data_IF_775392437271
#
_entry.id   IF_775392437271
#
_cell.length_a   1.000
_cell.length_b   1.000
_cell.length_c   1.000
_cell.angle_alpha   90.00
_cell.angle_beta   90.00
_cell.angle_gamma   90.00
#
_symmetry.space_group_name_H-M   'P 1'
#
loop_
_entity.id
_entity.type
_entity.pdbx_description
1 polymer ?
#
# COMPACT_ATOMS: atom_id res chain seq x y z
N UNK A 1 -17.09 21.02 5.47
CA UNK A 1 -18.05 20.34 6.27
C UNK A 1 -17.89 21.09 7.73
N UNK A 2 -18.71 21.99 7.49
CA UNK A 2 -18.93 22.94 9.00
C UNK A 2 -20.16 22.39 10.00
N UNK A 3 -19.87 21.63 11.00
CA UNK A 3 -20.62 21.37 12.32
C UNK A 3 -20.97 22.78 13.11
N UNK A 4 -22.28 22.63 12.79
CA UNK A 4 -23.41 23.52 13.37
C UNK A 4 -23.89 23.07 14.91
N UNK A 5 -23.19 23.74 15.72
CA UNK A 5 -23.56 23.57 17.15
C UNK A 5 -25.33 24.53 17.78
N UNK A 6 -25.84 23.91 17.88
CA UNK A 6 -27.39 24.17 18.26
C UNK A 6 -27.12 25.76 19.61
N UNK A 7 -28.34 26.06 19.63
CA UNK A 7 -27.58 27.31 20.51
C UNK A 7 -28.36 27.16 21.64
N UNK A 8 -27.59 27.58 22.94
CA UNK A 8 -28.09 27.25 24.13
C UNK A 8 -28.90 28.41 24.50
N UNK A 9 -30.31 27.64 24.80
CA UNK A 9 -31.35 28.66 25.84
C UNK A 9 -32.90 27.84 24.67
N UNK A 10 -32.65 26.71 23.87
CA UNK A 10 -34.32 26.86 23.63
C UNK A 10 -35.31 26.28 24.74
N UNK A 11 -36.28 25.97 25.03
CA UNK A 11 -37.68 25.69 25.92
C UNK A 11 -37.49 23.60 25.39
N UNK A 12 -37.64 22.97 26.47
CA UNK A 12 -37.42 21.56 26.01
C UNK A 12 -38.87 21.17 25.54
N UNK A 13 -38.72 20.15 24.59
CA UNK A 13 -39.95 20.09 23.93
C UNK A 13 -40.62 19.03 24.47
N UNK A 14 -42.29 19.08 24.28
CA UNK A 14 -43.34 18.27 25.11
C UNK A 14 -42.49 16.65 24.50
N UNK A 15 -42.87 15.60 25.59
CA UNK A 15 -42.73 14.64 25.80
C UNK A 15 -43.83 13.77 25.31
N UNK A 16 -44.07 13.60 23.85
CA UNK A 16 -45.08 12.42 23.32
C UNK A 16 -44.61 11.49 23.40
N UNK A 17 -45.35 10.37 24.71
CA UNK A 17 -45.47 8.96 24.09
C UNK A 17 -46.43 8.67 23.11
N UNK A 18 -45.80 7.66 22.00
CA UNK A 18 -46.38 7.24 20.72
C UNK A 18 -45.65 5.66 21.10
N UNK A 19 -46.66 5.32 21.58
CA UNK A 19 -46.37 3.96 21.07
C UNK A 19 -46.73 3.21 19.93
N UNK A 20 -45.33 3.23 18.80
CA UNK A 20 -45.64 2.47 17.75
C UNK A 20 -44.46 1.32 17.25
N UNK A 21 -45.19 0.09 17.70
CA UNK A 21 -44.74 -0.88 17.26
C UNK A 21 -44.28 -1.07 15.47
N UNK A 22 -42.81 -0.81 15.61
CA UNK A 22 -41.94 -1.30 14.38
C UNK A 22 -41.45 -2.43 14.42
N UNK A 23 -42.13 -3.55 13.51
CA UNK A 23 -41.74 -5.18 12.99
C UNK A 23 -40.33 -5.29 12.71
N UNK A 24 -39.31 -5.50 13.41
CA UNK A 24 -38.09 -6.13 13.04
C UNK A 24 -38.40 -7.28 11.50
N UNK A 25 -39.02 -6.81 10.71
CA UNK A 25 -38.70 -7.65 10.04
C UNK A 25 -38.78 -7.38 8.17
N UNK A 26 -37.03 -6.55 8.19
CA UNK A 26 -36.45 -7.10 7.12
C UNK A 26 -34.89 -6.89 7.30
N UNK A 27 -34.44 -7.41 7.68
CA UNK A 27 -32.73 -7.48 7.77
C UNK A 27 -32.59 -8.24 6.57
N UNK A 28 -32.00 -7.97 5.26
CA UNK A 28 -31.23 -8.71 4.10
C UNK A 28 -30.23 -9.56 4.59
N UNK A 29 -30.79 -11.05 4.65
CA UNK A 29 -30.52 -12.38 5.01
C UNK A 29 -29.93 -12.57 4.10
N UNK A 30 -27.98 -11.68 3.47
CA UNK A 30 -27.53 -12.39 3.10
C UNK A 30 -26.59 -13.04 3.91
N UNK A 31 -27.12 -14.35 4.00
CA UNK A 31 -26.36 -14.96 4.62
C UNK A 31 -25.78 -16.20 3.90
N UNK A 32 -23.99 -15.68 3.62
CA UNK A 32 -23.78 -17.11 3.36
C UNK A 32 -23.54 -18.12 3.84
N UNK A 33 -24.13 -19.10 3.16
CA UNK A 33 -24.67 -20.12 3.75
C UNK A 33 -23.25 -21.10 3.65
N UNK A 34 -22.66 -20.91 4.80
CA UNK A 34 -21.71 -21.60 5.27
C UNK A 34 -21.85 -23.08 5.25
N UNK A 35 -21.28 -23.86 4.43
CA UNK A 35 -21.10 -25.50 4.51
C UNK A 35 -20.73 -25.54 5.71
N UNK A 36 -20.95 -26.73 6.20
CA UNK A 36 -20.17 -27.29 6.97
C UNK A 36 -18.72 -27.83 7.12
N UNK A 37 -17.40 -27.48 7.40
CA UNK A 37 -16.58 -28.28 6.99
C UNK A 37 -16.47 -29.66 7.21
N UNK A 38 -16.29 -30.09 6.21
CA UNK A 38 -16.22 -31.54 5.69
C UNK A 38 -14.83 -32.00 6.75
N UNK A 39 -14.78 -32.98 7.06
CA UNK A 39 -13.90 -33.53 8.11
C UNK A 39 -12.74 -34.30 7.06
N UNK A 40 -11.85 -33.27 6.69
CA UNK A 40 -10.54 -33.62 5.80
C UNK A 40 -9.46 -33.72 7.08
N UNK A 41 -8.71 -35.00 6.89
CA UNK A 41 -7.39 -34.79 7.34
C UNK A 41 -6.88 -33.68 8.42
N UNK A 42 -6.95 -33.59 9.57
CA UNK A 42 -5.99 -33.07 10.12
C UNK A 42 -4.81 -33.86 10.36
N UNK A 43 -3.64 -33.13 9.81
CA UNK A 43 -2.13 -33.62 10.15
C UNK A 43 -1.84 -33.53 11.25
N UNK A 44 -1.39 -34.47 12.14
CA UNK A 44 -0.99 -34.69 13.87
C UNK A 44 0.15 -33.37 13.60
N UNK A 45 0.14 -32.31 14.71
CA UNK A 45 0.83 -31.25 14.81
C UNK A 45 1.35 -31.74 15.89
N UNK A 46 2.80 -31.93 16.01
CA UNK A 46 3.59 -32.48 16.64
C UNK A 46 3.81 -31.57 18.08
N UNK A 47 2.87 -31.80 19.08
CA UNK A 47 3.01 -31.62 20.65
C UNK A 47 3.97 -31.02 21.00
N UNK A 48 4.81 -30.09 20.70
CA UNK A 48 5.86 -29.63 22.28
C UNK A 48 5.83 -29.20 23.51
N UNK A 49 6.04 -30.08 24.05
CA UNK A 49 5.86 -30.26 25.95
C UNK A 49 6.70 -28.72 26.17
N UNK A 50 4.70 -28.52 26.76
CA UNK A 50 4.54 -27.07 27.38
C UNK A 50 5.36 -26.73 28.61
N UNK A 51 6.75 -25.92 28.54
CA UNK A 51 7.30 -25.39 29.71
C UNK A 51 6.49 -24.84 30.45
N UNK A 52 6.41 -25.03 31.79
CA UNK A 52 5.26 -24.35 32.78
C UNK A 52 6.16 -22.90 33.13
N UNK A 53 5.08 -21.83 32.32
CA UNK A 53 5.36 -20.74 33.23
C UNK A 53 4.93 -20.26 34.22
N UNK A 54 5.66 -19.02 35.32
CA UNK A 54 5.23 -19.11 36.21
C UNK A 54 3.81 -18.24 36.84
N UNK A 55 2.51 -18.79 37.34
CA UNK A 55 1.29 -17.85 37.60
C UNK A 55 1.37 -16.87 38.27
N UNK A 56 0.93 -15.73 37.67
CA UNK A 56 0.58 -14.31 37.52
C UNK A 56 0.59 -13.42 36.89
N UNK A 57 0.01 -13.52 35.74
CA UNK A 57 -0.03 -12.88 34.74
C UNK A 57 -1.44 -13.28 34.07
N UNK A 58 -2.41 -12.63 34.64
CA UNK A 58 -3.80 -13.08 34.11
C UNK A 58 -3.56 -13.22 32.60
N UNK A 59 -4.33 -14.61 32.21
CA UNK A 59 -3.84 -15.66 30.71
C UNK A 59 -4.05 -14.58 29.60
N UNK A 60 -2.94 -13.99 29.40
CA UNK A 60 -2.92 -13.31 27.63
C UNK A 60 -3.20 -14.23 26.88
N UNK A 61 -4.86 -14.61 26.14
CA UNK A 61 -5.25 -15.98 25.26
C UNK A 61 -3.58 -15.74 24.37
N UNK A 62 -3.52 -17.36 24.63
CA UNK A 62 -1.81 -17.16 23.17
C UNK A 62 -2.54 -17.11 21.99
N UNK A 63 -1.86 -16.17 21.13
CA UNK A 63 -2.30 -16.48 19.61
C UNK A 63 -2.70 -17.23 18.78
N UNK A 64 -3.99 -17.45 18.29
CA UNK A 64 -4.36 -19.08 17.47
C UNK A 64 -2.99 -19.59 17.06
N UNK A 65 -3.37 -20.79 16.66
CA UNK A 65 -2.26 -21.38 16.71
C UNK A 65 -2.22 -21.19 14.42
N UNK A 66 -3.27 -21.41 14.10
CA UNK A 66 -3.76 -20.65 12.77
C UNK A 66 -2.80 -19.41 12.04
N UNK A 67 -2.26 -18.25 12.93
CA UNK A 67 -1.40 -17.67 12.32
C UNK A 67 -0.20 -17.99 11.97
N UNK A 68 0.46 -18.88 12.83
CA UNK A 68 1.50 -19.16 12.15
C UNK A 68 1.63 -19.36 11.06
N UNK A 69 2.11 -18.39 10.26
CA UNK A 69 2.03 -18.91 8.55
C UNK A 69 3.23 -19.47 7.66
N UNK A 70 3.14 -20.52 8.02
CA UNK A 70 3.93 -21.78 7.99
C UNK A 70 3.34 -22.13 6.33
N UNK A 71 3.37 -21.53 5.16
CA UNK A 71 3.30 -21.68 3.97
C UNK A 71 3.89 -23.21 3.82
N UNK A 72 4.10 -24.53 3.57
CA UNK A 72 4.98 -25.50 3.39
C UNK A 72 4.70 -25.24 1.23
N UNK A 73 5.49 -24.16 1.02
CA UNK A 73 5.48 -24.27 -0.42
C UNK A 73 7.10 -24.19 -0.28
N UNK A 74 7.56 -24.46 -1.60
CA UNK A 74 8.87 -24.74 -1.95
C UNK A 74 9.66 -23.35 -1.86
N UNK A 75 11.07 -23.72 -1.07
CA UNK A 75 11.75 -22.55 -1.24
C UNK A 75 12.20 -21.47 -1.94
N UNK A 76 11.72 -21.20 -3.01
CA UNK A 76 11.67 -19.94 -3.23
C UNK A 76 10.84 -19.03 -2.41
N UNK A 77 9.64 -19.32 -2.83
CA UNK A 77 8.38 -19.05 -2.69
C UNK A 77 7.39 -18.08 -1.04
N UNK A 78 8.08 -19.37 -0.28
CA UNK A 78 7.98 -19.21 1.24
C UNK A 78 8.60 -17.88 1.66
N UNK A 79 9.84 -17.32 1.18
CA UNK A 79 10.55 -16.44 1.60
C UNK A 79 9.87 -14.78 0.77
N UNK A 80 9.15 -15.17 -0.18
CA UNK A 80 8.70 -13.90 -0.76
C UNK A 80 7.03 -13.93 -0.36
N UNK A 81 6.49 -14.93 0.20
CA UNK A 81 5.43 -14.99 0.48
C UNK A 81 5.13 -14.10 2.01
N UNK A 82 5.94 -14.70 2.82
CA UNK A 82 6.19 -13.96 3.96
C UNK A 82 7.05 -12.71 4.09
N UNK A 83 7.74 -12.44 3.20
CA UNK A 83 8.37 -10.74 2.89
C UNK A 83 6.97 -10.02 2.45
N UNK A 84 5.84 -10.45 1.67
CA UNK A 84 4.95 -10.02 0.82
C UNK A 84 3.94 -10.26 1.96
N UNK A 85 3.38 -10.62 3.39
CA UNK A 85 2.95 -10.70 3.95
C UNK A 85 3.00 -9.74 5.21
N UNK A 86 4.76 -9.72 5.57
CA UNK A 86 5.01 -8.67 6.36
C UNK A 86 5.38 -7.32 5.81
N UNK A 87 5.11 -6.94 4.71
CA UNK A 87 5.16 -5.56 3.94
C UNK A 87 3.59 -5.12 4.14
N UNK A 88 2.70 -6.13 3.91
CA UNK A 88 1.25 -5.79 3.38
C UNK A 88 0.71 -5.60 5.01
N UNK A 89 1.43 -6.28 6.45
CA UNK A 89 0.99 -6.17 7.90
C UNK A 89 1.18 -4.66 7.95
N UNK A 90 2.81 -4.29 7.66
CA UNK A 90 3.34 -2.99 8.06
C UNK A 90 2.61 -1.92 7.08
N UNK A 91 2.17 -1.99 5.88
CA UNK A 91 1.05 -1.16 4.98
C UNK A 91 0.18 -0.75 5.83
N UNK A 92 -0.41 -2.23 6.10
CA UNK A 92 -2.15 -1.83 6.66
C UNK A 92 -2.52 -1.66 8.31
N UNK A 93 -1.35 -2.35 8.77
CA UNK A 93 -1.54 -1.74 10.37
C UNK A 93 -0.09 -1.03 10.85
N UNK A 94 0.68 -0.96 10.04
CA UNK A 94 2.11 0.00 10.72
C UNK A 94 2.78 -1.11 11.68
N UNK A 95 2.48 -2.57 11.91
CA UNK A 95 2.73 -3.15 12.97
C UNK A 95 3.84 -4.26 11.41
N UNK A 96 5.20 -4.89 11.62
CA UNK A 96 5.42 -6.19 10.75
C UNK A 96 4.92 -7.61 11.84
N UNK A 97 4.30 -7.64 12.77
CA UNK A 97 4.10 -8.70 13.10
C UNK A 97 2.23 -8.60 13.50
N UNK A 98 1.69 -9.54 13.11
CA UNK A 98 0.31 -9.88 13.45
C UNK A 98 0.27 -10.03 15.33
N UNK A 99 1.45 -10.78 15.50
CA UNK A 99 1.11 -10.33 17.25
C UNK A 99 0.87 -8.97 18.19
N UNK A 100 1.84 -8.31 17.75
CA UNK A 100 1.63 -6.48 18.51
C UNK A 100 -0.11 -6.14 18.09
N UNK A 101 -0.48 -6.64 16.83
CA UNK A 101 -1.91 -6.07 17.14
C UNK A 101 -2.89 -7.12 17.43
N UNK A 102 -2.64 -8.00 17.61
CA UNK A 102 -3.63 -9.11 18.74
C UNK A 102 -3.48 -8.15 20.15
N UNK A 103 -2.01 -8.32 20.69
CA UNK A 103 -2.21 -7.56 22.25
C UNK A 103 -2.57 -6.35 21.95
N UNK A 104 -2.64 -5.02 21.50
CA UNK A 104 -3.33 -4.18 21.31
C UNK A 104 -4.72 -4.34 21.18
N UNK A 105 -5.18 -5.63 20.18
CA UNK A 105 -6.79 -5.89 20.36
C UNK A 105 -7.02 -5.95 21.42
N UNK A 106 -6.79 -7.20 22.76
CA UNK A 106 -6.62 -7.57 23.87
C UNK A 106 -5.93 -6.72 24.73
N UNK A 107 -5.94 -5.82 24.60
CA UNK A 107 -5.15 -5.01 25.60
C UNK A 107 -7.05 -3.67 26.15
N UNK A 108 -6.26 -2.68 27.18
CA UNK A 108 -7.72 -1.63 27.42
C UNK A 108 -7.73 -0.55 26.49
N UNK A 109 -8.97 -0.27 26.20
CA UNK A 109 -9.90 0.35 24.95
C UNK A 109 -8.58 1.48 24.91
N UNK A 110 -8.37 2.13 25.64
CA UNK A 110 -7.47 3.34 25.60
C UNK A 110 -5.81 3.12 24.41
N UNK A 111 -6.09 1.98 24.76
CA UNK A 111 -4.57 1.54 23.80
C UNK A 111 -5.28 0.64 22.84
N UNK A 112 -6.15 0.41 22.70
CA UNK A 112 -6.90 0.02 21.00
C UNK A 112 -7.30 1.13 20.85
N UNK A 113 -7.55 2.31 21.38
CA UNK A 113 -7.98 3.67 20.35
C UNK A 113 -7.00 4.32 19.92
N UNK A 114 -6.01 4.52 20.70
CA UNK A 114 -4.47 4.41 20.55
C UNK A 114 -3.99 4.41 18.82
N UNK A 115 -3.77 2.81 18.89
CA UNK A 115 -4.14 1.86 17.52
C UNK A 115 -4.47 2.37 16.74
N UNK A 116 -6.18 2.76 16.90
CA UNK A 116 -6.82 2.84 15.85
C UNK A 116 -6.92 4.36 15.23
N UNK A 117 -5.96 5.20 16.03
CA UNK A 117 -6.11 6.69 15.83
C UNK A 117 -4.92 6.76 14.85
N UNK A 118 -3.89 6.23 15.22
CA UNK A 118 -2.90 5.90 14.63
C UNK A 118 -2.92 5.53 13.04
N UNK A 119 -3.81 4.42 12.55
CA UNK A 119 -4.37 4.09 11.38
C UNK A 119 -5.19 4.86 10.63
N UNK A 120 -6.36 5.61 11.36
CA UNK A 120 -6.85 6.52 11.13
C UNK A 120 -6.04 7.51 10.22
N UNK A 121 -5.26 8.01 11.27
CA UNK A 121 -4.65 9.32 10.83
C UNK A 121 -3.68 9.38 9.48
N UNK A 122 -3.10 7.53 9.80
CA UNK A 122 -2.09 7.33 7.99
C UNK A 122 -2.96 7.30 6.57
N UNK A 123 -4.32 6.10 7.17
CA UNK A 123 -5.49 6.33 6.33
C UNK A 123 -5.90 7.60 5.79
N UNK A 124 -5.81 8.96 6.44
CA UNK A 124 -6.24 10.09 5.87
C UNK A 124 -5.53 10.91 5.33
N UNK A 125 -4.05 10.71 6.10
CA UNK A 125 -2.95 11.28 5.39
C UNK A 125 -2.57 11.08 3.85
N UNK A 126 -3.15 9.22 3.46
CA UNK A 126 -3.05 9.13 2.11
C UNK A 126 -3.97 9.57 1.71
N UNK A 127 -5.31 9.40 1.89
CA UNK A 127 -5.94 10.11 1.55
C UNK A 127 -6.43 11.66 0.85
N UNK A 128 -5.59 12.46 1.99
CA UNK A 128 -5.67 13.92 1.56
C UNK A 128 -4.64 13.40 -0.03
N UNK A 129 -3.09 13.30 0.34
CA UNK A 129 -2.18 12.99 -0.57
C UNK A 129 -2.91 12.65 -2.28
N UNK A 130 -3.51 12.02 -2.44
CA UNK A 130 -4.33 11.13 -3.15
C UNK A 130 -5.41 12.27 -3.78
N UNK A 131 -5.90 13.29 -2.56
CA UNK A 131 -6.79 14.41 -3.72
C UNK A 131 -5.89 15.46 -4.67
N UNK A 132 -4.59 15.74 -3.46
CA UNK A 132 -3.76 16.55 -4.13
C UNK A 132 -3.15 15.71 -5.58
N UNK A 133 -2.59 14.51 -5.74
CA UNK A 133 -2.28 13.78 -6.95
C UNK A 133 -3.39 13.53 -7.78
N UNK A 134 -4.78 13.93 -7.54
CA UNK A 134 -5.60 13.88 -8.65
C UNK A 134 -5.94 15.02 -9.16
N UNK A 135 -5.97 16.19 -8.36
CA UNK A 135 -5.98 17.65 -8.72
C UNK A 135 -5.25 18.04 -9.96
N UNK A 136 -3.79 17.43 -9.55
CA UNK A 136 -2.17 17.71 -10.15
C UNK A 136 -2.47 16.80 -11.80
N UNK A 137 -3.01 15.32 -11.41
CA UNK A 137 -2.73 14.48 -12.80
C UNK A 137 -4.03 15.07 -13.66
N UNK A 138 -5.14 15.87 -13.34
CA UNK A 138 -6.50 16.34 -13.86
C UNK A 138 -6.06 17.34 -14.81
N UNK A 139 -5.13 18.17 -14.08
CA UNK A 139 -4.47 19.26 -14.75
C UNK A 139 -3.52 19.09 -15.89
N UNK A 140 -3.00 18.31 -15.67
CA UNK A 140 -2.05 17.77 -16.67
C UNK A 140 -2.26 16.97 -17.67
N UNK A 141 -3.77 16.05 -17.38
CA UNK A 141 -4.30 15.56 -18.62
C UNK A 141 -5.62 16.60 -19.07
N UNK A 142 -6.00 17.67 -18.59
CA UNK A 142 -6.97 18.67 -19.38
C UNK A 142 -5.91 19.70 -20.00
N UNK A 143 -4.39 19.97 -19.39
CA UNK A 143 -4.06 21.71 -20.13
C UNK A 143 -2.91 21.05 -21.00
N UNK A 144 -2.85 21.57 -22.47
CA UNK A 144 -1.71 21.53 -22.75
C UNK A 144 -0.60 22.14 -22.36
N UNK A 145 0.31 21.47 -22.80
CA UNK A 145 2.20 21.63 -22.31
C UNK A 145 2.41 23.09 -22.79
N UNK A 146 3.00 23.83 -21.00
CA UNK A 146 2.75 25.30 -21.81
C UNK A 146 3.81 25.59 -22.63
N UNK A 147 4.96 25.07 -22.44
CA UNK A 147 6.08 25.03 -23.17
C UNK A 147 6.28 23.46 -23.68
N UNK A 148 5.91 22.98 -25.38
CA UNK A 148 6.19 21.53 -25.51
C UNK A 148 7.88 21.29 -26.20
N UNK A 149 8.85 22.25 -26.41
CA UNK A 149 9.95 22.21 -26.50
C UNK A 149 10.57 21.68 -25.61
N UNK A 150 10.36 22.07 -24.06
CA UNK A 150 10.66 21.37 -22.76
C UNK A 150 10.53 19.86 -22.72
N UNK A 151 9.12 20.28 -22.06
CA UNK A 151 8.22 19.09 -21.52
C UNK A 151 6.23 18.59 -22.14
N UNK A 152 7.09 17.90 -23.42
CA UNK A 152 5.53 17.29 -23.74
C UNK A 152 5.58 15.98 -23.14
N UNK A 153 4.74 16.62 -22.13
CA UNK A 153 3.67 15.80 -21.73
C UNK A 153 2.62 15.38 -22.49
N UNK A 154 2.22 15.88 -23.95
CA UNK A 154 0.93 15.53 -24.54
C UNK A 154 1.52 14.39 -25.50
N UNK A 155 2.68 13.61 -25.56
CA UNK A 155 2.78 12.77 -26.38
C UNK A 155 1.84 11.73 -25.60
N UNK A 156 1.37 10.55 -26.46
CA UNK A 156 1.02 9.77 -26.65
C UNK A 156 1.23 8.61 -25.31
N UNK A 157 2.62 8.26 -25.17
CA UNK A 157 3.13 7.39 -24.29
C UNK A 157 2.55 8.01 -23.10
N UNK A 158 3.71 9.43 -22.18
CA UNK A 158 3.32 10.31 -21.42
C UNK A 158 1.90 10.29 -21.17
N UNK A 159 0.56 10.49 -22.04
CA UNK A 159 -0.37 10.82 -21.63
C UNK A 159 -1.19 9.83 -21.11
N UNK A 160 -1.32 8.28 -21.66
CA UNK A 160 -1.87 7.34 -21.11
C UNK A 160 -0.84 6.80 -19.65
N UNK A 161 -0.01 7.42 -19.80
CA UNK A 161 0.47 6.94 -18.11
C UNK A 161 -0.32 7.48 -17.10
N UNK A 162 -0.62 9.30 -17.74
CA UNK A 162 -1.09 10.01 -16.88
C UNK A 162 -2.67 9.90 -16.63
N UNK A 163 -3.24 9.60 -17.82
CA UNK A 163 -4.81 8.60 -17.46
C UNK A 163 -4.92 7.63 -16.44
N UNK A 164 -3.55 6.51 -16.57
CA UNK A 164 -3.58 5.17 -15.93
C UNK A 164 -3.36 5.93 -14.33
N UNK A 165 -2.67 6.77 -14.16
CA UNK A 165 -2.87 7.04 -12.85
C UNK A 165 -3.53 7.60 -12.42
N UNK A 166 -4.46 9.03 -12.87
CA UNK A 166 -5.43 9.27 -12.38
C UNK A 166 -7.04 8.40 -11.91
N UNK A 167 -6.55 7.02 -12.99
CA UNK A 167 -8.02 6.17 -12.84
C UNK A 167 -7.06 5.68 -11.29
N UNK A 168 -6.33 5.20 -10.94
CA UNK A 168 -5.82 4.37 -10.59
C UNK A 168 -5.86 5.39 -8.75
N UNK A 169 -5.42 6.63 -8.93
CA UNK A 169 -5.19 7.50 -8.10
C UNK A 169 -6.99 7.65 -7.86
N UNK A 170 -8.04 8.29 -8.70
CA UNK A 170 -9.55 8.01 -8.36
C UNK A 170 -9.56 6.93 -7.40
N UNK A 171 -9.62 5.39 -7.76
CA UNK A 171 -9.97 4.04 -7.51
C UNK A 171 -9.59 4.26 -5.57
N UNK A 172 -7.88 4.90 -5.40
CA UNK A 172 -7.31 4.42 -4.10
C UNK A 172 -8.63 5.95 -3.45
N UNK A 173 -8.56 6.46 -3.59
CA UNK A 173 -9.41 7.48 -3.06
C UNK A 173 -10.47 7.60 -2.61
N UNK A 174 -11.32 6.18 -3.42
CA UNK A 174 -12.31 6.03 -3.08
C UNK A 174 -12.38 5.07 -2.10
N UNK A 175 -11.57 4.16 -2.61
CA UNK A 175 -11.37 2.87 -1.10
C UNK A 175 -10.86 3.72 0.00
N UNK A 176 -9.76 4.48 0.10
CA UNK A 176 -9.09 5.41 1.11
C UNK A 176 -10.70 5.47 2.31
N UNK A 177 -11.33 6.60 1.28
CA UNK A 177 -12.68 7.07 2.22
C UNK A 177 -13.44 6.71 2.10
N UNK A 178 -14.07 4.91 1.76
CA UNK A 178 -14.57 4.03 2.20
C UNK A 178 -13.91 3.64 4.05
N UNK A 179 -12.53 3.44 3.72
CA UNK A 179 -11.98 2.96 5.14
C UNK A 179 -12.77 3.72 6.01
N UNK A 180 -12.16 4.80 5.84
CA UNK A 180 -12.32 5.94 7.00
C UNK A 180 -13.63 5.56 7.12
N UNK A 181 -14.90 6.12 6.55
CA UNK A 181 -16.32 5.43 7.29
C UNK A 181 -16.42 4.29 7.97
N UNK A 182 -15.73 3.26 7.55
CA UNK A 182 -15.94 2.02 8.21
C UNK A 182 -15.08 2.09 9.40
N UNK A 183 -13.81 2.53 9.22
CA UNK A 183 -13.12 2.50 10.75
C UNK A 183 -14.26 3.84 11.97
N UNK A 184 -14.58 4.52 11.29
CA UNK A 184 -15.62 5.72 12.77
C UNK A 184 -16.51 4.29 13.24
N UNK A 185 -16.92 3.11 12.60
CA UNK A 185 -18.03 2.55 12.84
C UNK A 185 -17.23 1.17 13.59
N UNK A 186 -15.65 1.01 13.43
CA UNK A 186 -15.38 0.11 14.12
C UNK A 186 -14.77 -0.25 16.06
N UNK A 187 -15.80 -1.52 16.44
CA UNK A 187 -15.18 -1.24 17.75
C UNK A 187 -14.14 -2.46 17.65
N UNK A 188 -13.76 -2.66 18.82
CA UNK A 188 -12.41 -3.45 19.28
C UNK A 188 -13.02 -4.77 19.25
N UNK A 189 -13.96 -5.19 19.53
CA UNK A 189 -14.36 -6.44 19.58
C UNK A 189 -14.89 -6.95 18.01
N UNK A 190 -15.38 -5.91 17.33
CA UNK A 190 -16.03 -6.72 15.84
C UNK A 190 -14.79 -6.43 15.18
N UNK A 191 -13.52 -5.81 15.21
CA UNK A 191 -12.43 -5.98 15.05
C UNK A 191 -11.65 -7.18 14.93
N UNK A 192 -11.47 -7.35 16.14
CA UNK A 192 -10.92 -8.79 16.51
C UNK A 192 -11.39 -10.07 16.01
N UNK A 193 -12.87 -9.84 16.14
CA UNK A 193 -13.50 -11.25 15.31
C UNK A 193 -13.72 -11.15 13.82
N UNK A 194 -13.30 -9.90 13.48
CA UNK A 194 -13.65 -9.92 12.17
C UNK A 194 -11.71 -10.72 11.74
N UNK A 195 -10.76 -10.24 12.06
CA UNK A 195 -9.56 -10.56 12.19
C UNK A 195 -9.56 -12.20 12.68
N UNK A 196 -10.02 -12.48 13.47
CA UNK A 196 -9.97 -14.13 14.42
C UNK A 196 -10.90 -14.45 13.69
N UNK A 197 -11.63 -14.34 12.83
CA UNK A 197 -12.41 -15.78 11.85
C UNK A 197 -11.58 -16.28 10.89
N UNK A 198 -11.15 -16.12 10.53
CA UNK A 198 -10.12 -17.13 9.69
C UNK A 198 -9.25 -16.27 8.83
N UNK A 199 -7.75 -17.23 8.02
CA UNK A 199 -6.57 -16.62 7.69
C UNK A 199 -6.91 -15.88 6.28
N UNK A 200 -8.07 -16.70 5.68
CA UNK A 200 -8.53 -15.80 4.46
C UNK A 200 -9.16 -14.43 4.76
N UNK A 201 -9.92 -14.35 5.87
CA UNK A 201 -10.50 -12.97 5.91
C UNK A 201 -9.46 -11.78 6.54
N UNK A 202 -8.10 -12.56 7.47
CA UNK A 202 -6.99 -11.87 7.74
C UNK A 202 -6.76 -11.02 6.62
N UNK A 203 -5.96 -12.20 5.70
CA UNK A 203 -5.50 -11.35 4.41
C UNK A 203 -6.53 -10.63 3.58
N UNK A 204 -7.25 -10.84 3.09
CA UNK A 204 -8.53 -9.85 2.96
C UNK A 204 -8.91 -8.49 3.92
N UNK A 205 -8.78 -8.97 4.54
CA UNK A 205 -9.15 -7.45 5.61
C UNK A 205 -7.76 -6.73 5.48
N UNK A 206 -6.87 -7.03 5.74
CA UNK A 206 -5.40 -6.49 5.29
C UNK A 206 -4.66 -5.73 3.48
N UNK A 207 -5.66 -6.64 2.77
CA UNK A 207 -5.70 -6.56 1.46
C UNK A 207 -6.44 -4.88 1.22
N UNK A 208 -7.63 -4.71 1.81
CA UNK A 208 -8.37 -3.95 1.67
C UNK A 208 -7.56 -2.59 2.53
N UNK A 209 -7.30 -2.80 4.01
CA UNK A 209 -6.87 -2.06 4.35
C UNK A 209 -5.60 -1.34 3.76
N UNK A 210 -4.80 -2.58 3.51
CA UNK A 210 -3.39 -2.14 2.25
C UNK A 210 -3.69 -1.36 0.76
N UNK A 211 -4.93 -1.45 0.46
CA UNK A 211 -5.03 -1.33 -1.08
C UNK A 211 -5.17 -0.02 -1.17
N UNK A 212 -5.63 0.94 -0.07
CA UNK A 212 -5.08 2.85 -0.62
C UNK A 212 -3.78 2.85 -1.08
N UNK A 213 -3.07 2.37 0.05
CA UNK A 213 -1.52 2.85 -0.04
C UNK A 213 -0.88 2.20 -1.08
N UNK A 214 -1.19 1.41 -1.36
CA UNK A 214 -0.39 0.42 -2.66
C UNK A 214 -0.77 0.94 -3.87
N UNK A 215 -2.27 1.05 -4.08
CA UNK A 215 -2.54 1.39 -5.22
C UNK A 215 -2.13 3.30 -5.51
N UNK A 216 -1.90 4.28 -4.57
CA UNK A 216 -1.76 5.14 -4.64
C UNK A 216 -0.20 5.36 -5.02
N UNK A 217 0.36 4.64 -4.37
CA UNK A 217 1.70 4.50 -4.82
C UNK A 217 2.25 3.79 -6.28
N UNK A 218 1.64 2.70 -6.55
CA UNK A 218 1.55 2.37 -8.26
C UNK A 218 1.14 3.80 -9.05
N UNK A 219 0.02 4.39 -8.53
CA UNK A 219 -0.54 5.36 -9.24
C UNK A 219 0.60 6.32 -9.46
N UNK A 220 1.57 6.75 -8.42
CA UNK A 220 2.68 7.89 -8.21
C UNK A 220 3.52 7.25 -9.35
N UNK A 221 4.15 5.97 -9.00
CA UNK A 221 4.94 5.74 -9.93
C UNK A 221 4.74 5.47 -11.33
N UNK A 222 3.54 5.23 -11.70
CA UNK A 222 3.18 4.98 -13.20
C UNK A 222 3.38 6.90 -13.79
N UNK A 223 3.06 7.58 -13.20
CA UNK A 223 2.56 9.00 -13.33
C UNK A 223 4.87 9.50 -13.26
N UNK A 224 5.43 9.17 -12.48
CA UNK A 224 6.80 9.45 -12.40
C UNK A 224 7.41 8.60 -13.33
N UNK A 225 7.12 8.20 -14.17
CA UNK A 225 7.59 7.14 -15.66
C UNK A 225 6.99 8.10 -16.67
N UNK A 226 6.11 8.31 -16.51
CA UNK A 226 5.34 8.89 -17.83
C UNK A 226 6.00 10.58 -17.91
N UNK A 227 6.07 11.39 -16.92
CA UNK A 227 6.73 12.29 -16.75
C UNK A 227 8.49 12.37 -16.96
N UNK A 228 9.03 11.32 -16.51
CA UNK A 228 10.22 10.72 -16.85
C UNK A 228 10.39 10.84 -18.46
N UNK A 229 9.23 9.55 -18.83
CA UNK A 229 9.60 9.25 -20.40
C UNK A 229 9.45 10.75 -21.38
N UNK A 230 8.77 11.56 -20.84
CA UNK A 230 8.39 13.37 -21.61
C UNK A 230 9.97 13.99 -21.52
N UNK A 231 9.97 13.78 -20.26
CA UNK A 231 11.86 14.30 -19.75
C UNK A 231 12.98 14.21 -20.60
N UNK A 232 12.80 12.75 -21.18
CA UNK A 232 13.82 12.20 -21.59
C UNK A 232 13.66 12.33 -23.17
N UNK A 233 12.37 13.24 -23.42
CA UNK A 233 12.53 13.73 -25.05
C UNK A 233 12.73 15.25 -25.17
N UNK A 234 12.76 15.29 -23.97
CA UNK A 234 13.10 17.04 -24.09
C UNK A 234 14.89 17.79 -24.85
N UNK A 235 14.51 18.60 -25.88
CA UNK A 235 15.66 19.19 -25.98
C UNK A 235 16.78 19.93 -24.94
N UNK A 236 16.21 20.14 -23.66
CA UNK A 236 17.01 20.71 -22.99
C UNK A 236 17.74 19.46 -22.01
N UNK A 237 19.37 19.52 -21.94
CA UNK A 237 19.98 18.67 -20.93
C UNK A 237 20.48 19.18 -19.82
N UNK A 238 20.20 19.81 -18.86
CA UNK A 238 19.44 20.18 -17.41
C UNK A 238 18.21 19.04 -17.31
N UNK A 239 17.26 19.34 -18.34
CA UNK A 239 15.99 18.48 -17.86
C UNK A 239 16.31 17.17 -17.94
N UNK A 240 16.50 16.43 -19.21
CA UNK A 240 17.20 14.87 -19.33
C UNK A 240 17.94 14.28 -18.16
N UNK A 241 18.91 15.22 -17.57
CA UNK A 241 20.41 14.86 -16.61
C UNK A 241 19.30 15.05 -14.92
N UNK A 242 18.38 16.42 -14.67
CA UNK A 242 17.64 15.93 -13.88
C UNK A 242 16.39 15.50 -13.51
N UNK A 243 15.91 14.95 -14.29
CA UNK A 243 14.76 14.36 -14.02
C UNK A 243 15.11 13.16 -13.72
N UNK A 244 15.91 12.42 -13.75
CA UNK A 244 16.67 10.80 -13.22
C UNK A 244 17.06 11.20 -12.27
N UNK A 245 17.88 12.60 -12.06
CA UNK A 245 17.91 12.58 -10.14
C UNK A 245 17.23 12.92 -9.31
N UNK A 246 16.12 13.66 -9.88
CA UNK A 246 14.58 13.83 -8.84
C UNK A 246 14.13 12.62 -8.60
N UNK A 247 14.12 11.21 -9.01
CA UNK A 247 13.52 10.44 -9.43
C UNK A 247 14.12 9.23 -8.61
N UNK A 248 15.57 9.47 -8.32
CA UNK A 248 16.55 8.38 -7.41
C UNK A 248 16.59 8.90 -6.27
N UNK A 249 15.98 10.58 -5.72
CA UNK A 249 16.06 11.11 -4.35
C UNK A 249 14.66 9.39 -3.73
N UNK A 250 13.39 9.50 -4.29
CA UNK A 250 12.53 9.08 -3.50
C UNK A 250 12.82 7.39 -3.43
N UNK A 251 13.24 7.21 -4.38
CA UNK A 251 13.46 5.68 -4.53
C UNK A 251 14.85 4.94 -4.01
N UNK A 252 15.62 6.03 -3.25
CA UNK A 252 16.75 5.64 -2.08
C UNK A 252 16.20 5.66 -1.04
N UNK A 253 15.13 6.86 -0.67
CA UNK A 253 14.28 7.27 0.80
C UNK A 253 13.37 5.70 0.64
N UNK A 254 13.03 5.27 0.05
CA UNK A 254 12.39 3.10 0.10
C UNK A 254 13.13 2.51 0.85
N UNK A 255 14.24 2.07 0.55
CA UNK A 255 15.02 0.77 1.46
C UNK A 255 15.94 1.49 2.27
N UNK A 256 15.50 3.13 2.76
CA UNK A 256 16.38 3.52 3.96
C UNK A 256 14.76 3.59 5.13
N UNK A 257 13.72 3.65 4.56
CA UNK A 257 12.81 3.93 5.38
C UNK A 257 12.46 1.91 5.70
N UNK A 258 12.67 1.18 5.01
CA UNK A 258 12.02 -0.41 5.29
C UNK A 258 13.51 -0.73 6.43
N UNK A 259 14.77 -0.39 6.04
CA UNK A 259 15.59 -0.49 6.87
C UNK A 259 15.18 -0.40 8.27
N UNK A 260 14.56 0.97 8.48
CA UNK A 260 14.57 1.81 9.61
C UNK A 260 13.21 0.83 10.11
N UNK A 261 12.45 0.54 9.38
CA UNK A 261 11.20 0.30 9.76
C UNK A 261 11.74 -1.55 10.52
N UNK A 262 11.81 -2.58 9.67
CA UNK A 262 12.95 -3.92 10.15
C UNK A 262 13.93 -4.11 11.09
N UNK A 263 14.23 -3.59 11.80
CA UNK A 263 15.31 -3.58 12.71
C UNK A 263 16.27 -4.77 11.96
N UNK A 264 17.04 -3.77 11.03
CA UNK A 264 18.33 -4.53 10.83
C UNK A 264 18.70 -5.81 9.85
N UNK A 265 17.19 -6.69 9.88
CA UNK A 265 17.56 -8.33 9.13
C UNK A 265 17.27 -7.66 7.69
N UNK A 266 17.06 -6.57 6.61
CA UNK A 266 16.89 -6.31 5.58
C UNK A 266 18.11 -6.37 4.76
N UNK A 267 19.78 -6.50 5.15
CA UNK A 267 20.47 -5.84 4.75
C UNK A 267 20.60 -7.46 3.10
N UNK A 268 20.19 -8.47 3.42
CA UNK A 268 19.86 -9.00 2.51
C UNK A 268 19.16 -8.61 0.67
N UNK A 269 18.13 -7.94 1.10
CA UNK A 269 17.35 -7.11 0.29
C UNK A 269 17.64 -6.01 0.10
N UNK A 270 18.95 -5.50 0.54
CA UNK A 270 19.99 -4.32 -0.02
C UNK A 270 20.68 -4.68 -1.12
N UNK A 271 21.57 -5.96 -0.41
CA UNK A 271 22.79 -6.61 -1.37
C UNK A 271 21.84 -7.37 -2.90
N UNK A 272 20.47 -7.79 -2.93
CA UNK A 272 19.83 -7.75 -3.97
C UNK A 272 19.53 -6.43 -4.88
N UNK A 273 18.47 -5.41 -4.18
CA UNK A 273 18.82 -4.25 -5.34
C UNK A 273 20.00 -3.52 -5.66
N UNK A 274 20.43 -3.72 -4.87
CA UNK A 274 22.00 -3.36 -5.05
C UNK A 274 22.88 -4.16 -6.28
N UNK A 275 22.85 -5.48 -6.55
CA UNK A 275 23.56 -6.26 -7.59
C UNK A 275 22.69 -6.00 -8.53
N UNK A 276 21.24 -5.64 -8.54
CA UNK A 276 20.60 -5.00 -9.96
C UNK A 276 20.49 -3.83 -10.60
N UNK A 277 20.94 -2.70 -9.52
CA UNK A 277 21.09 -1.67 -9.94
C UNK A 277 22.65 -1.65 -10.58
N UNK A 278 23.88 -2.30 -10.07
CA UNK A 278 24.91 -2.27 -10.38
C UNK A 278 24.79 -3.16 -11.76
N UNK A 279 24.29 -4.31 -11.84
CA UNK A 279 23.98 -5.02 -13.44
C UNK A 279 23.46 -4.00 -14.28
N UNK A 280 22.55 -3.24 -14.30
CA UNK A 280 21.76 -2.01 -14.71
C UNK A 280 23.00 -1.42 -15.68
N UNK A 281 23.88 -0.80 -14.74
CA UNK A 281 24.70 0.47 -14.46
C UNK A 281 25.80 -0.34 -15.71
N UNK A 282 26.05 -1.51 -15.05
CA UNK A 282 27.30 -2.21 -15.87
C UNK A 282 26.90 -2.16 -17.83
N UNK A 283 25.71 -2.75 -17.80
CA UNK A 283 24.96 -3.11 -19.38
C UNK A 283 25.45 -1.80 -19.71
N UNK A 284 24.27 -0.78 -19.22
CA UNK A 284 24.40 0.81 -19.73
C UNK A 284 26.14 1.73 -20.47
N UNK A 285 26.88 1.33 -19.34
CA UNK A 285 28.66 1.44 -19.80
C UNK A 285 28.95 0.82 -21.07
N UNK A 286 28.76 -0.43 -21.35
CA UNK A 286 29.05 -1.84 -22.16
C UNK A 286 28.51 -0.79 -23.43
N UNK A 287 27.15 -0.96 -23.45
CA UNK A 287 26.67 -0.16 -24.45
C UNK A 287 27.13 1.26 -25.25
N UNK A 288 27.08 1.94 -24.31
CA UNK A 288 27.85 3.14 -24.99
C UNK A 288 29.26 3.34 -25.58
N UNK A 289 30.32 1.92 -24.85
CA UNK A 289 31.30 2.02 -25.17
C UNK A 289 31.55 1.54 -27.04
N UNK A 290 30.51 0.07 -27.20
CA UNK A 290 30.77 -0.26 -28.19
C UNK A 290 29.90 0.52 -29.45
N UNK A 291 28.80 1.14 -29.29
CA UNK A 291 28.86 2.23 -30.49
C UNK A 291 29.83 3.32 -30.62
N UNK A 292 30.78 3.91 -29.55
CA UNK A 292 31.53 4.69 -30.27
C UNK A 292 32.94 3.79 -30.68
N UNK A 293 32.70 3.08 -30.88
CA UNK A 293 33.96 2.10 -31.56
C UNK A 293 33.64 1.96 -32.37
N UNK A 294 32.22 1.35 -33.13
CA UNK A 294 31.84 1.43 -34.36
C UNK A 294 31.90 2.28 -35.00
N UNK A 295 31.67 3.69 -34.78
CA UNK A 295 31.77 4.64 -35.84
C UNK A 295 33.05 5.24 -35.83
N UNK A 296 34.05 4.98 -35.27
CA UNK A 296 35.68 5.39 -35.28
C UNK A 296 36.54 4.12 -36.51
N UNK A 297 35.81 3.31 -36.74
CA UNK A 297 36.08 2.12 -37.83
C UNK A 297 35.59 2.11 -39.15
N UNK A 298 34.88 3.01 -39.35
CA UNK A 298 34.15 2.90 -40.76
C UNK A 298 35.18 3.71 -41.96
N UNK A 299 35.34 2.84 -42.44
CA UNK A 299 36.38 3.35 -43.95
C UNK A 299 35.73 4.31 -44.45
N UNK A 300 36.49 5.91 -44.13
CA UNK A 300 36.56 7.20 -45.44
C UNK A 300 36.04 6.54 -46.28
N UNK A 301 34.86 6.31 -47.25
CA UNK A 301 34.23 6.54 -48.18
C UNK A 301 35.11 7.20 -49.31
N UNK A 302 36.19 7.08 -50.26
CA UNK A 302 36.27 7.94 -51.10
C UNK A 302 35.90 8.79 -51.80
N UNK A 303 35.33 9.71 -52.07
CA UNK A 303 34.61 10.28 -52.87
C UNK A 303 34.85 10.66 -54.36
N UNK A 304 34.84 9.73 -55.19
CA UNK A 304 35.03 9.93 -56.30
C UNK A 304 34.47 10.51 -57.40
N UNK A 305 35.05 12.14 -57.20
CA UNK A 305 34.42 12.69 -58.33
C UNK A 305 34.43 12.61 -59.50
N UNK A 306 33.26 12.50 -60.47
CA UNK A 306 33.63 12.34 -62.12
C UNK A 306 32.99 13.54 -62.51
#
# INVERSE_FOLDING_TARGET
MSFVYPKPGAPPAPSGSSNDREDPSTRPALWLHETPPHSGCYTPCNHRDHSLKPDGLQGREALPDWWNFECRVARPLDTIIETAFRVLCLVSLGHPNLGDVWDICNSDEETWLRGKDRLWNRVNTITIVAGLLLGSTAAFATTSPPRPDLVDYATLGSYRCILASFGLTLGGLIAGSTILFVMTKCHANWFRDTLMGSRSRVCCTLVIIGYPFIVIGIATAILAFGLLAAAWRSSDSAIHIGGPFVMLVPCMLIPMFLHTQTGGGIFLVWVYVKGIFSGLIGLKLHRVGRSRRSALTAPAAASVTI
#
